data_IF_788252058423
#
_entry.id   IF_788252058423
#
_cell.length_a   1.000
_cell.length_b   1.000
_cell.length_c   1.000
_cell.angle_alpha   90.00
_cell.angle_beta   90.00
_cell.angle_gamma   90.00
#
_symmetry.space_group_name_H-M   'P 1'
#
loop_
_entity.id
_entity.type
_entity.pdbx_description
1 polymer ?
#
# COMPACT_ATOMS: atom_id res chain seq x y z
N UNK A 1 96.28 54.62 19.52
CA UNK A 1 97.52 54.55 20.40
C UNK A 1 97.26 53.72 21.50
N UNK A 2 98.32 52.92 22.04
CA UNK A 2 99.42 51.96 21.41
C UNK A 2 98.97 50.00 22.17
N UNK A 3 99.43 49.51 21.91
CA UNK A 3 101.37 48.43 21.57
C UNK A 3 100.93 47.44 22.04
N UNK A 4 100.96 46.61 21.40
CA UNK A 4 102.42 45.67 21.56
C UNK A 4 102.18 44.48 22.52
N UNK A 5 102.85 43.67 22.54
CA UNK A 5 103.85 42.89 21.90
C UNK A 5 103.63 41.32 22.43
N UNK A 6 103.75 40.25 21.97
CA UNK A 6 105.17 39.56 20.81
C UNK A 6 105.57 38.45 21.41
N UNK A 7 105.65 37.83 20.88
CA UNK A 7 106.74 36.96 19.71
C UNK A 7 106.68 35.38 21.21
N UNK A 8 106.57 34.57 20.15
CA UNK A 8 107.71 33.52 20.36
C UNK A 8 108.29 31.98 21.29
N UNK A 9 108.30 31.47 20.41
CA UNK A 9 108.73 29.94 20.90
C UNK A 9 108.29 28.70 20.45
N UNK A 10 108.66 28.93 19.89
CA UNK A 10 110.07 27.54 19.02
C UNK A 10 109.68 26.30 19.62
N UNK A 11 109.05 25.63 18.34
CA UNK A 11 109.91 24.27 18.23
C UNK A 11 110.35 23.19 18.95
N UNK A 12 109.83 21.85 17.89
CA UNK A 12 110.80 20.70 18.60
C UNK A 12 109.89 19.76 19.59
N UNK A 13 109.38 18.68 19.38
CA UNK A 13 109.45 17.57 19.35
C UNK A 13 108.59 16.76 18.08
N UNK A 14 109.37 16.28 17.37
CA UNK A 14 108.69 15.13 16.57
C UNK A 14 108.99 13.70 17.24
N UNK A 15 108.76 12.96 16.38
CA UNK A 15 108.61 11.46 16.69
C UNK A 15 108.47 10.73 17.92
N UNK A 16 107.38 9.77 17.56
CA UNK A 16 107.28 8.61 18.18
C UNK A 16 105.62 8.23 18.64
N UNK A 17 104.56 7.57 18.03
CA UNK A 17 104.32 6.51 18.07
C UNK A 17 103.10 6.40 16.93
N UNK A 18 103.34 4.78 15.98
CA UNK A 18 102.63 5.10 15.22
C UNK A 18 101.27 4.22 15.60
N UNK A 19 100.64 4.42 15.04
CA UNK A 19 99.57 3.03 14.50
C UNK A 19 98.56 2.79 15.80
N UNK A 20 97.00 3.21 15.35
CA UNK A 20 96.30 2.39 15.89
C UNK A 20 94.77 2.50 15.48
N UNK A 21 94.62 2.67 13.90
CA UNK A 21 93.12 3.06 13.63
C UNK A 21 91.93 2.68 14.14
N UNK A 22 91.60 3.52 15.39
CA UNK A 22 90.38 2.94 15.91
C UNK A 22 89.12 3.34 14.53
N UNK A 23 88.88 1.51 14.61
CA UNK A 23 87.65 1.78 13.74
C UNK A 23 86.68 2.48 14.59
N UNK A 24 85.91 3.78 14.43
CA UNK A 24 84.60 4.19 14.14
C UNK A 24 83.93 3.05 14.26
N UNK A 25 82.93 2.27 15.17
CA UNK A 25 81.84 1.33 14.73
C UNK A 25 80.50 2.10 15.19
N UNK A 26 80.32 2.55 13.95
CA UNK A 26 78.61 3.18 13.47
C UNK A 26 77.78 2.45 13.88
N UNK A 27 78.04 2.35 15.72
CA UNK A 27 76.61 2.00 16.24
C UNK A 27 75.30 2.42 16.00
N UNK A 28 74.80 1.66 14.83
CA UNK A 28 73.39 2.10 14.00
C UNK A 28 72.65 2.53 15.37
N UNK A 29 71.53 4.09 15.46
CA UNK A 29 70.87 4.20 16.49
C UNK A 29 69.93 3.04 17.48
N UNK A 30 70.70 3.00 18.68
CA UNK A 30 70.25 2.41 19.92
C UNK A 30 68.66 1.99 19.74
N UNK A 31 68.07 1.07 19.77
CA UNK A 31 66.87 0.84 20.46
C UNK A 31 65.83 1.84 21.10
N UNK A 32 67.01 3.00 22.24
CA UNK A 32 66.74 4.13 23.32
C UNK A 32 66.68 5.18 22.24
N UNK A 33 67.17 5.15 21.17
CA UNK A 33 67.13 6.58 20.32
C UNK A 33 66.11 6.32 19.24
N UNK A 34 65.60 5.53 19.01
CA UNK A 34 64.61 5.38 18.01
C UNK A 34 63.30 5.00 19.04
N UNK A 35 63.59 4.91 20.61
CA UNK A 35 62.17 4.98 21.50
C UNK A 35 62.41 6.75 21.35
N UNK A 36 63.37 7.08 21.51
CA UNK A 36 63.42 8.73 22.18
C UNK A 36 62.83 9.69 20.57
N UNK A 37 63.20 9.03 19.30
CA UNK A 37 62.68 10.34 18.42
C UNK A 37 61.40 9.61 18.19
N UNK A 38 61.16 8.39 18.83
CA UNK A 38 59.53 8.03 18.39
C UNK A 38 58.60 8.96 19.60
N UNK A 39 59.18 8.82 20.79
CA UNK A 39 58.61 9.50 21.48
C UNK A 39 58.35 10.98 21.51
N UNK A 40 59.49 11.65 21.28
CA UNK A 40 59.64 13.25 20.27
C UNK A 40 58.68 13.53 19.26
N UNK A 41 58.60 12.13 17.87
CA UNK A 41 58.00 12.68 17.01
C UNK A 41 56.18 12.42 17.57
N UNK A 42 56.03 11.73 18.54
CA UNK A 42 54.64 11.57 19.14
C UNK A 42 53.69 13.13 19.79
N UNK A 43 54.90 14.15 20.18
CA UNK A 43 54.52 14.93 20.58
C UNK A 43 54.45 16.45 19.88
N UNK A 44 54.53 16.43 18.72
CA UNK A 44 54.06 17.08 17.50
C UNK A 44 52.65 17.00 17.29
N UNK A 45 52.20 18.45 17.18
CA UNK A 45 50.76 18.75 17.49
C UNK A 45 50.22 19.03 16.07
N UNK A 46 49.68 18.39 15.29
CA UNK A 46 48.83 18.26 13.60
C UNK A 46 47.47 18.68 13.93
N UNK A 47 47.43 19.82 13.41
CA UNK A 47 45.66 20.47 13.78
C UNK A 47 45.39 20.03 14.86
N UNK A 48 46.12 20.64 15.96
CA UNK A 48 45.57 20.70 17.33
C UNK A 48 45.79 19.47 18.31
N UNK A 49 45.86 18.38 17.37
CA UNK A 49 45.96 17.07 17.97
C UNK A 49 47.68 16.38 18.01
N UNK A 50 48.06 15.75 19.32
CA UNK A 50 49.07 14.74 19.02
C UNK A 50 49.62 13.77 17.64
N UNK A 51 50.53 13.20 17.62
CA UNK A 51 50.46 12.30 16.67
C UNK A 51 50.07 11.02 17.16
N UNK A 52 49.90 10.88 18.58
CA UNK A 52 48.84 9.85 19.47
C UNK A 52 48.05 9.64 19.68
N UNK A 53 47.19 10.90 19.29
CA UNK A 53 45.81 10.93 19.29
C UNK A 53 45.14 10.73 17.92
N UNK A 54 46.23 10.69 16.83
CA UNK A 54 45.61 10.26 15.38
C UNK A 54 46.03 8.98 15.53
N UNK A 55 47.23 8.43 15.92
CA UNK A 55 46.80 6.99 15.99
C UNK A 55 46.31 5.94 16.70
N UNK A 56 45.18 6.41 17.80
CA UNK A 56 44.47 6.35 18.57
C UNK A 56 43.16 6.18 17.90
N UNK A 57 42.76 7.23 17.23
CA UNK A 57 42.03 7.70 16.36
C UNK A 57 41.71 6.41 15.55
N UNK A 58 42.57 6.48 14.37
CA UNK A 58 43.26 4.90 13.18
C UNK A 58 42.75 3.93 13.36
N UNK A 59 43.48 3.62 15.00
CA UNK A 59 43.45 1.92 15.54
C UNK A 59 41.82 1.74 15.94
N UNK A 60 41.27 2.87 16.56
CA UNK A 60 40.12 2.67 17.08
C UNK A 60 39.13 3.00 15.45
N UNK A 61 39.09 3.76 14.69
CA UNK A 61 38.33 3.39 13.48
C UNK A 61 39.05 1.73 12.89
N UNK A 62 39.68 1.53 12.69
CA UNK A 62 40.14 0.34 11.89
C UNK A 62 39.73 -0.75 12.56
N UNK A 63 39.66 -0.72 14.05
CA UNK A 63 38.91 -1.74 15.32
C UNK A 63 37.61 -1.77 14.51
N UNK A 64 36.79 -0.43 14.34
CA UNK A 64 35.43 -0.69 14.10
C UNK A 64 34.86 -1.05 12.37
N UNK A 65 35.77 -0.79 11.99
CA UNK A 65 35.81 -0.89 10.33
C UNK A 65 36.08 -3.12 10.48
N UNK A 66 37.22 -3.26 10.98
CA UNK A 66 37.14 -4.55 11.12
C UNK A 66 36.08 -5.58 11.46
N UNK A 67 35.96 -4.94 12.87
CA UNK A 67 34.76 -5.86 13.74
C UNK A 67 33.48 -5.91 12.62
N UNK A 68 33.15 -4.17 12.13
CA UNK A 68 31.47 -4.35 11.59
C UNK A 68 31.83 -5.31 10.40
N UNK A 69 33.24 -5.30 9.62
CA UNK A 69 33.64 -6.03 8.24
C UNK A 69 33.28 -7.52 8.49
N UNK A 70 33.61 -7.96 9.54
CA UNK A 70 33.49 -9.45 10.02
C UNK A 70 31.98 -10.21 10.79
N UNK A 71 31.87 -8.97 11.81
CA UNK A 71 30.53 -9.27 11.91
C UNK A 71 28.98 -9.70 10.39
N UNK A 72 29.79 -8.70 9.23
CA UNK A 72 28.84 -8.59 7.83
C UNK A 72 29.19 -10.18 7.40
N UNK A 73 30.26 -10.54 7.69
CA UNK A 73 30.79 -11.85 7.06
C UNK A 73 30.33 -12.86 7.53
N UNK A 74 30.28 -13.24 9.14
CA UNK A 74 29.50 -13.99 9.93
C UNK A 74 27.99 -14.32 9.48
N UNK A 75 27.35 -13.28 9.91
CA UNK A 75 26.18 -12.75 9.34
C UNK A 75 25.71 -13.66 7.76
N UNK A 76 26.32 -13.28 7.05
CA UNK A 76 26.18 -13.69 5.69
C UNK A 76 26.47 -14.79 5.61
N UNK A 77 27.22 -15.38 6.11
CA UNK A 77 27.77 -16.83 6.54
C UNK A 77 26.66 -17.79 7.03
N UNK A 78 25.99 -17.19 7.82
CA UNK A 78 24.88 -17.93 9.09
C UNK A 78 23.32 -17.61 7.92
N UNK A 79 23.36 -16.82 7.26
CA UNK A 79 22.04 -16.47 6.23
C UNK A 79 22.07 -17.74 5.56
N UNK A 80 23.13 -18.13 4.93
CA UNK A 80 23.74 -19.13 4.01
C UNK A 80 23.33 -20.50 4.66
N UNK A 81 23.25 -20.84 5.67
CA UNK A 81 23.22 -21.95 6.31
C UNK A 81 21.36 -22.31 6.26
N UNK A 82 21.01 -21.05 7.02
CA UNK A 82 19.47 -21.47 7.59
C UNK A 82 18.70 -20.42 6.59
N UNK A 83 18.52 -20.65 5.42
CA UNK A 83 17.26 -20.46 4.11
C UNK A 83 16.14 -20.91 4.12
N UNK A 84 15.96 -22.18 5.17
CA UNK A 84 14.72 -23.14 4.70
C UNK A 84 13.74 -22.47 5.77
N UNK A 85 13.62 -21.79 6.77
CA UNK A 85 12.78 -21.95 7.97
C UNK A 85 12.78 -20.14 8.52
N UNK A 86 13.07 -19.54 8.13
CA UNK A 86 12.84 -18.74 8.70
C UNK A 86 11.65 -17.34 8.12
N UNK A 87 11.15 -16.73 9.50
CA UNK A 87 10.27 -15.62 9.05
C UNK A 87 10.47 -14.40 8.41
N UNK A 88 9.47 -13.85 7.09
CA UNK A 88 9.76 -12.82 6.38
C UNK A 88 11.05 -11.30 6.75
N UNK A 89 10.63 -11.11 8.26
CA UNK A 89 11.32 -10.22 8.94
C UNK A 89 12.61 -10.47 9.29
N UNK A 90 12.74 -11.60 9.65
CA UNK A 90 14.09 -12.21 9.63
C UNK A 90 15.17 -12.40 8.44
N UNK A 91 14.21 -12.92 7.11
CA UNK A 91 14.97 -13.05 5.99
C UNK A 91 15.54 -11.95 5.25
N UNK A 92 14.81 -10.32 6.00
CA UNK A 92 14.61 -9.40 5.11
C UNK A 92 15.95 -8.99 5.97
N UNK A 93 16.36 -8.42 7.25
CA UNK A 93 17.25 -8.59 8.09
C UNK A 93 18.57 -9.44 7.77
N UNK A 94 18.24 -10.50 7.66
CA UNK A 94 19.52 -10.78 6.54
C UNK A 94 20.56 -10.56 5.57
N UNK A 95 19.27 -10.71 4.55
CA UNK A 95 19.57 -9.71 3.50
C UNK A 95 19.86 -8.66 3.22
N UNK A 96 19.71 -7.66 4.28
CA UNK A 96 20.04 -6.27 4.46
C UNK A 96 20.78 -5.80 4.77
N UNK A 97 21.66 -6.76 5.86
CA UNK A 97 22.84 -6.87 6.75
C UNK A 97 23.69 -7.59 5.48
N UNK A 98 23.69 -8.65 4.83
CA UNK A 98 24.69 -9.40 3.62
C UNK A 98 25.05 -8.19 3.23
N UNK A 99 24.13 -7.18 2.49
CA UNK A 99 24.39 -6.37 1.56
C UNK A 99 24.47 -5.22 1.78
N UNK A 100 24.94 -4.53 2.64
CA UNK A 100 25.22 -3.26 3.44
C UNK A 100 26.70 -3.28 2.65
N UNK A 101 26.97 -1.87 2.15
CA UNK A 101 28.39 -1.36 1.41
C UNK A 101 29.23 -1.25 2.71
N UNK A 102 30.82 -1.25 1.90
CA UNK A 102 31.95 -0.89 3.16
C UNK A 102 31.86 0.33 3.22
N UNK A 103 31.10 1.66 3.02
CA UNK A 103 31.05 2.71 2.72
C UNK A 103 30.55 2.92 4.28
N UNK A 104 29.57 2.58 4.72
CA UNK A 104 29.01 2.39 6.12
C UNK A 104 29.59 2.25 7.24
N UNK A 105 30.72 1.65 6.71
CA UNK A 105 31.47 1.09 7.93
C UNK A 105 32.59 1.50 8.06
N UNK A 106 33.41 2.79 7.07
CA UNK A 106 33.95 3.57 6.97
C UNK A 106 33.48 4.79 7.38
N UNK A 107 32.32 5.14 7.46
CA UNK A 107 31.44 6.19 8.28
C UNK A 107 31.38 5.94 9.08
N UNK A 108 31.22 5.60 9.92
CA UNK A 108 31.28 4.97 11.87
C UNK A 108 32.34 4.78 12.03
N UNK A 109 33.55 4.71 11.48
CA UNK A 109 35.17 4.25 11.57
C UNK A 109 35.07 6.06 11.77
N UNK A 110 35.01 6.45 11.03
CA UNK A 110 34.92 8.13 11.08
C UNK A 110 34.56 8.93 12.13
N UNK A 111 33.13 8.44 12.68
CA UNK A 111 32.50 8.63 13.70
C UNK A 111 33.14 8.60 14.82
N UNK A 112 33.46 7.53 15.16
CA UNK A 112 34.22 7.29 16.01
C UNK A 112 35.80 7.67 16.57
N UNK A 113 36.18 7.40 15.10
CA UNK A 113 37.42 8.03 15.19
C UNK A 113 37.77 9.71 15.62
N UNK A 114 36.69 10.62 14.65
CA UNK A 114 36.47 12.21 15.39
C UNK A 114 36.06 12.44 16.83
N UNK A 115 35.96 11.47 17.44
CA UNK A 115 35.01 11.41 18.90
C UNK A 115 36.63 11.49 20.08
N UNK A 116 37.77 10.71 18.99
CA UNK A 116 39.01 11.02 20.07
C UNK A 116 39.95 12.18 19.37
N UNK A 117 39.71 12.84 18.79
CA UNK A 117 40.08 13.88 18.27
C UNK A 117 40.00 15.66 18.62
N UNK A 118 40.32 16.47 18.87
CA UNK A 118 39.64 17.81 18.82
C UNK A 118 40.38 18.57 18.20
N UNK A 119 39.17 18.15 17.34
CA UNK A 119 38.63 18.72 15.57
C UNK A 119 38.40 20.46 15.93
N UNK A 120 39.08 21.13 14.84
CA UNK A 120 38.38 22.76 14.64
C UNK A 120 36.58 22.41 14.26
N UNK A 121 35.84 23.64 14.87
CA UNK A 121 34.56 23.62 14.54
C UNK A 121 34.36 23.11 13.31
N UNK A 122 34.70 23.70 12.28
CA UNK A 122 34.78 24.03 10.93
C UNK A 122 35.14 22.10 9.93
N UNK A 123 36.54 21.87 10.90
CA UNK A 123 36.93 20.27 10.15
C UNK A 123 35.50 19.02 11.11
N UNK A 124 34.67 19.21 12.23
CA UNK A 124 34.13 18.57 12.72
C UNK A 124 32.84 18.37 12.14
N UNK A 125 32.10 19.92 11.34
CA UNK A 125 31.17 19.99 10.89
C UNK A 125 31.03 18.97 9.12
N UNK A 126 32.64 19.29 8.85
CA UNK A 126 32.79 18.45 7.47
C UNK A 126 32.65 16.99 7.30
N UNK A 127 33.24 16.37 8.45
CA UNK A 127 33.25 15.09 8.77
C UNK A 127 31.46 14.36 9.31
N UNK A 128 31.49 15.13 10.26
CA UNK A 128 29.83 15.13 10.73
C UNK A 128 28.97 15.14 9.24
N UNK A 129 28.77 16.10 8.46
CA UNK A 129 28.01 15.67 7.25
C UNK A 129 28.46 14.98 6.38
N UNK A 130 29.74 14.55 6.07
CA UNK A 130 29.97 13.23 5.15
C UNK A 130 29.56 11.98 6.00
N UNK A 131 29.71 11.84 7.20
CA UNK A 131 29.22 10.71 7.50
C UNK A 131 27.69 10.49 7.31
N UNK A 132 26.89 11.55 7.30
CA UNK A 132 25.59 11.53 7.10
C UNK A 132 25.15 10.99 5.87
N UNK A 133 25.70 11.99 5.19
CA UNK A 133 25.89 11.54 3.69
C UNK A 133 26.03 9.87 3.04
N UNK A 134 26.94 9.68 3.91
CA UNK A 134 27.33 8.26 4.07
C UNK A 134 26.07 7.20 4.49
N UNK A 135 25.78 7.75 5.58
CA UNK A 135 24.54 6.69 6.17
C UNK A 135 23.23 6.54 5.31
N UNK A 136 22.95 8.24 4.72
CA UNK A 136 21.52 8.49 4.16
C UNK A 136 21.85 7.37 3.00
N UNK A 137 22.73 7.80 2.28
CA UNK A 137 22.94 6.86 1.16
C UNK A 137 22.52 4.97 1.19
N UNK A 138 23.37 4.50 2.24
CA UNK A 138 22.96 3.45 2.60
C UNK A 138 21.76 3.40 2.98
N UNK A 139 21.01 3.93 3.47
CA UNK A 139 19.44 4.05 3.89
C UNK A 139 18.86 4.00 2.57
N UNK A 140 19.08 4.58 1.65
CA UNK A 140 18.25 4.66 0.71
C UNK A 140 18.57 3.08 0.06
N UNK A 141 19.84 2.72 -0.29
CA UNK A 141 20.21 1.56 -0.35
C UNK A 141 19.13 0.55 0.11
N UNK A 142 19.65 0.43 1.25
CA UNK A 142 18.38 -0.48 1.96
C UNK A 142 16.71 -0.16 1.92
N UNK A 143 16.49 0.83 2.00
CA UNK A 143 15.14 1.24 1.55
C UNK A 143 14.52 0.72 -0.01
N UNK A 144 15.23 0.78 -0.95
CA UNK A 144 15.27 0.34 -2.42
C UNK A 144 15.36 -1.09 -2.66
N UNK A 145 16.38 -2.11 -1.61
CA UNK A 145 16.27 -2.89 -1.61
C UNK A 145 15.53 -3.84 -0.74
N UNK A 146 15.00 -3.33 0.57
CA UNK A 146 13.55 -3.92 1.12
C UNK A 146 12.15 -3.71 -0.09
N UNK A 147 12.32 -2.96 -0.77
CA UNK A 147 11.06 -2.97 -1.36
C UNK A 147 11.47 -3.90 -2.55
N UNK A 148 12.82 -4.24 -2.65
CA UNK A 148 12.21 -5.08 -4.16
C UNK A 148 12.48 -6.28 -3.64
N UNK A 149 12.56 -6.94 -2.70
CA UNK A 149 12.83 -8.23 -1.44
C UNK A 149 11.14 -8.41 -1.16
N UNK A 150 10.12 -7.23 -0.90
CA UNK A 150 9.22 -7.80 -1.21
C UNK A 150 8.13 -7.64 -2.13
N UNK A 151 8.92 -6.79 -3.18
CA UNK A 151 8.38 -7.21 -4.42
C UNK A 151 8.08 -8.76 -5.00
N UNK A 152 9.40 -9.34 -5.03
CA UNK A 152 9.86 -10.58 -5.37
C UNK A 152 9.13 -11.56 -4.61
N UNK A 153 8.69 -11.32 -3.51
CA UNK A 153 7.84 -12.42 -2.86
C UNK A 153 6.54 -12.21 -2.79
N UNK A 154 5.82 -11.30 -3.17
CA UNK A 154 4.97 -10.77 -3.73
C UNK A 154 4.67 -11.86 -4.99
N UNK A 155 5.38 -11.53 -6.02
CA UNK A 155 5.73 -12.32 -7.62
C UNK A 155 5.98 -13.99 -7.34
N UNK A 156 6.46 -14.10 -6.31
CA UNK A 156 6.54 -15.83 -6.20
C UNK A 156 5.17 -15.92 -5.61
N UNK A 157 4.30 -15.42 -4.52
CA UNK A 157 3.20 -15.75 -4.29
C UNK A 157 1.81 -15.94 -5.53
N UNK A 158 2.38 -15.53 -6.21
CA UNK A 158 1.34 -15.65 -7.80
C UNK A 158 1.41 -15.76 -8.92
N UNK A 159 2.43 -16.37 -8.66
CA UNK A 159 3.29 -16.97 -10.74
C UNK A 159 3.51 -15.96 -11.63
N UNK A 160 3.62 -16.29 -12.57
CA UNK A 160 4.09 -15.76 -13.53
C UNK A 160 2.96 -15.17 -14.34
N UNK A 161 2.44 -14.39 -13.90
CA UNK A 161 1.27 -13.43 -14.88
C UNK A 161 2.13 -12.18 -15.21
N UNK A 162 2.43 -11.83 -16.79
CA UNK A 162 3.01 -11.08 -16.97
C UNK A 162 2.29 -9.29 -16.75
N UNK A 163 1.31 -9.02 -16.23
CA UNK A 163 0.70 -8.24 -16.45
C UNK A 163 0.79 -7.67 -14.82
N UNK A 164 1.10 -8.76 -14.31
CA UNK A 164 1.03 -8.54 -12.37
C UNK A 164 2.70 -7.66 -13.10
N UNK A 165 3.95 -8.67 -13.09
CA UNK A 165 5.11 -8.23 -13.64
C UNK A 165 5.41 -6.83 -13.45
N UNK A 166 4.37 -6.20 -14.71
CA UNK A 166 4.55 -4.47 -15.46
C UNK A 166 3.96 -3.72 -13.81
N UNK A 167 3.37 -4.37 -13.13
CA UNK A 167 2.48 -3.49 -12.20
C UNK A 167 3.28 -3.22 -10.75
N UNK A 168 4.05 -4.01 -11.14
CA UNK A 168 4.92 -3.97 -9.67
C UNK A 168 6.54 -3.16 -10.33
N UNK A 169 6.79 -3.33 -11.27
CA UNK A 169 7.87 -2.38 -11.59
C UNK A 169 7.67 -0.92 -11.54
N UNK A 170 6.47 -0.31 -12.03
CA UNK A 170 6.13 0.72 -11.92
C UNK A 170 6.18 1.60 -10.27
N UNK A 171 5.07 0.77 -9.76
CA UNK A 171 5.42 0.63 -8.28
C UNK A 171 6.53 0.96 -7.85
N UNK A 172 7.68 0.19 -7.99
CA UNK A 172 9.34 0.38 -7.57
C UNK A 172 10.01 1.32 -8.15
N UNK A 173 9.43 2.12 -9.23
CA UNK A 173 10.08 3.12 -9.48
C UNK A 173 9.44 4.29 -9.16
N UNK A 174 8.44 4.31 -8.75
CA UNK A 174 8.15 5.53 -8.46
C UNK A 174 8.15 5.46 -6.61
N UNK A 175 8.25 4.38 -6.29
CA UNK A 175 8.59 4.22 -4.72
C UNK A 175 10.10 4.85 -4.12
N UNK A 176 10.66 4.16 -5.28
CA UNK A 176 12.28 4.55 -5.43
C UNK A 176 12.59 6.02 -5.63
N UNK A 177 11.66 6.58 -6.35
CA UNK A 177 12.10 8.07 -6.71
C UNK A 177 11.24 8.76 -5.56
N UNK A 178 10.57 8.33 -4.90
CA UNK A 178 9.95 9.21 -3.66
C UNK A 178 11.33 8.98 -2.44
N UNK A 179 11.44 7.94 -2.56
CA UNK A 179 13.03 7.44 -1.47
C UNK A 179 14.12 8.31 -1.53
N UNK A 180 14.73 8.59 -2.65
CA UNK A 180 15.60 9.26 -3.33
C UNK A 180 15.67 10.43 -3.38
N UNK A 181 13.84 11.16 -3.46
CA UNK A 181 13.95 12.37 -3.27
C UNK A 181 14.09 13.09 -2.22
N UNK A 182 13.35 12.45 -1.47
CA UNK A 182 13.41 12.71 0.45
C UNK A 182 14.50 12.81 0.75
N UNK A 183 15.64 11.49 0.38
CA UNK A 183 17.16 11.32 1.07
C UNK A 183 17.58 12.89 0.79
N UNK A 184 17.30 12.91 -1.08
CA UNK A 184 17.99 13.87 -1.44
C UNK A 184 18.01 15.61 -0.44
N UNK A 185 16.27 15.45 -0.40
CA UNK A 185 16.47 16.78 0.49
C UNK A 185 17.13 16.95 2.00
N UNK A 186 16.76 16.05 2.44
CA UNK A 186 17.51 15.63 4.38
C UNK A 186 18.56 16.17 3.98
N UNK A 187 19.53 16.02 2.78
CA UNK A 187 21.32 15.89 2.53
C UNK A 187 21.42 17.22 2.13
N UNK A 188 20.65 17.90 1.01
CA UNK A 188 20.53 19.60 1.37
C UNK A 188 20.23 20.25 2.40
N UNK A 189 19.80 20.23 2.99
CA UNK A 189 18.95 20.80 4.47
C UNK A 189 20.56 20.93 5.69
N UNK A 190 20.93 19.62 5.41
CA UNK A 190 22.03 18.98 6.32
C UNK A 190 23.43 20.16 5.63
N UNK A 191 23.23 20.04 4.90
CA UNK A 191 24.50 20.89 3.82
C UNK A 191 24.23 22.52 3.61
N UNK A 192 23.09 23.05 4.77
CA UNK A 192 22.84 24.14 5.33
C UNK A 192 22.23 24.55 3.44
N UNK A 193 21.73 23.84 2.70
CA UNK A 193 20.60 25.04 1.36
C UNK A 193 19.54 25.00 1.89
N UNK A 194 18.86 26.38 2.01
CA UNK A 194 17.39 26.66 2.69
C UNK A 194 16.68 25.74 1.39
N UNK A 195 15.75 24.44 1.85
CA UNK A 195 15.02 23.79 1.55
C UNK A 195 13.67 24.14 1.34
N UNK A 196 13.29 25.29 1.50
CA UNK A 196 11.93 26.24 1.80
C UNK A 196 10.99 25.99 0.54
N UNK A 197 11.57 26.93 -0.31
CA UNK A 197 11.30 26.55 -1.54
C UNK A 197 11.18 25.11 -2.71
N UNK A 198 11.77 24.21 -2.47
CA UNK A 198 11.93 22.91 -3.04
C UNK A 198 10.57 22.35 -2.28
N UNK A 199 10.40 22.66 -0.92
CA UNK A 199 9.14 21.60 -0.28
C UNK A 199 7.87 22.53 -0.54
N UNK A 200 7.92 23.73 -0.77
CA UNK A 200 6.88 24.22 -0.85
C UNK A 200 6.77 23.90 -2.51
N UNK A 201 7.01 23.93 -3.31
CA UNK A 201 7.27 23.05 -4.87
C UNK A 201 6.68 21.96 -4.95
N UNK A 202 7.85 20.58 -3.90
CA UNK A 202 6.51 19.69 -3.89
C UNK A 202 5.33 19.40 -3.54
N UNK A 203 5.32 20.36 -2.46
CA UNK A 203 3.57 20.71 -1.98
C UNK A 203 2.38 20.84 -2.95
N UNK A 204 3.32 21.72 -4.22
CA UNK A 204 2.03 22.29 -5.13
C UNK A 204 1.90 20.91 -5.78
N UNK A 205 3.15 20.97 -6.09
CA UNK A 205 3.37 19.08 -7.17
C UNK A 205 2.49 18.05 -6.64
N UNK A 206 2.50 17.93 -5.40
CA UNK A 206 2.20 17.06 -4.26
C UNK A 206 0.11 17.21 -4.48
N UNK A 207 -0.34 18.29 -4.11
CA UNK A 207 -1.70 18.40 -4.47
C UNK A 207 -1.81 18.11 -5.95
N UNK A 208 -1.52 18.46 -7.06
CA UNK A 208 -1.53 18.23 -8.75
C UNK A 208 -1.60 16.46 -8.66
N UNK A 209 -0.76 15.87 -7.99
CA UNK A 209 -0.70 14.41 -7.98
C UNK A 209 -1.83 14.42 -7.42
N UNK A 210 -2.54 14.66 -6.30
CA UNK A 210 -3.47 14.11 -5.47
C UNK A 210 -5.04 14.61 -5.96
N UNK A 211 -4.89 15.35 -6.64
CA UNK A 211 -5.97 15.52 -7.89
C UNK A 211 -6.27 14.56 -8.83
N UNK A 212 -5.03 14.12 -9.33
CA UNK A 212 -4.87 13.62 -10.42
C UNK A 212 -5.38 11.96 -10.15
N UNK A 213 -4.99 11.78 -8.94
CA UNK A 213 -5.75 10.09 -8.36
C UNK A 213 -6.72 10.30 -7.74
N UNK A 214 -7.48 11.28 -7.24
CA UNK A 214 -8.64 11.56 -6.60
C UNK A 214 -9.63 10.21 -7.27
N UNK A 215 -9.84 10.01 -8.42
CA UNK A 215 -11.00 8.74 -8.89
C UNK A 215 -10.09 7.62 -8.18
N UNK A 216 -9.09 6.99 -8.23
CA UNK A 216 -8.56 5.90 -7.88
C UNK A 216 -8.56 5.66 -6.22
N UNK A 217 -8.21 6.95 -5.91
CA UNK A 217 -8.38 6.73 -4.38
C UNK A 217 -10.19 7.06 -3.69
N UNK A 218 -10.64 7.48 -4.68
CA UNK A 218 -12.50 7.27 -4.15
C UNK A 218 -13.18 5.99 -4.38
N UNK A 219 -12.54 5.17 -5.30
CA UNK A 219 -12.87 3.63 -5.93
C UNK A 219 -12.43 2.76 -4.78
N UNK A 220 -10.70 3.10 -4.30
CA UNK A 220 -10.22 2.38 -2.77
C UNK A 220 -11.13 2.19 -2.01
N UNK A 221 -11.62 3.66 -1.59
CA UNK A 221 -12.39 4.36 0.16
C UNK A 221 -13.80 3.38 -0.27
N UNK A 222 -14.44 3.24 -1.49
CA UNK A 222 -15.35 2.92 -2.09
C UNK A 222 -15.79 1.18 -1.63
N UNK A 223 -14.70 0.63 -2.41
CA UNK A 223 -14.36 -0.90 -2.44
C UNK A 223 -14.03 -1.02 -0.63
N UNK A 224 -13.73 -0.45 0.27
CA UNK A 224 -13.13 -0.55 1.54
C UNK A 224 -14.43 -0.46 2.18
N UNK A 225 -15.50 0.56 2.40
CA UNK A 225 -16.55 0.76 2.67
C UNK A 225 -17.68 -0.39 2.17
N UNK A 226 -17.65 -0.73 0.87
CA UNK A 226 -18.54 -2.20 0.89
C UNK A 226 -17.60 -3.18 1.71
N UNK A 227 -16.69 -3.61 1.71
CA UNK A 227 -16.27 -4.66 2.41
C UNK A 227 -16.69 -4.59 3.86
N UNK A 228 -16.46 -3.55 4.51
CA UNK A 228 -16.91 -3.15 5.58
C UNK A 228 -18.35 -2.81 6.12
N UNK A 229 -19.47 -2.05 5.56
CA UNK A 229 -20.57 -1.97 5.65
C UNK A 229 -21.49 -2.93 4.94
N UNK A 230 -20.77 -3.78 3.86
CA UNK A 230 -21.32 -5.31 3.30
C UNK A 230 -22.90 -4.88 2.76
N UNK A 231 -23.11 -3.11 2.09
CA UNK A 231 -24.45 -2.87 1.70
C UNK A 231 -25.24 -3.45 0.18
N UNK A 232 -24.37 -4.83 -0.07
CA UNK A 232 -24.17 -6.15 -0.87
C UNK A 232 -23.17 -6.62 -0.82
N UNK A 233 -23.36 -8.17 -0.93
CA UNK A 233 -22.32 -9.38 -1.28
C UNK A 233 -22.35 -10.21 -2.85
N UNK A 234 -21.36 -10.25 -3.01
CA UNK A 234 -21.37 -11.70 -4.32
C UNK A 234 -22.70 -12.61 -3.74
N UNK A 235 -23.05 -12.70 -4.94
CA UNK A 235 -24.56 -13.24 -5.24
C UNK A 235 -25.51 -12.55 -4.93
N UNK A 236 -25.60 -11.03 -4.34
CA UNK A 236 -27.33 -10.32 -4.53
C UNK A 236 -27.27 -9.64 -6.07
N UNK A 237 -28.70 -9.39 -6.37
CA UNK A 237 -29.35 -9.01 -7.07
C UNK A 237 -29.61 -7.70 -7.10
N UNK A 238 -29.06 -6.67 -7.60
CA UNK A 238 -28.72 -5.36 -7.58
C UNK A 238 -29.25 -4.83 -9.21
N UNK A 239 -30.57 -3.63 -8.67
CA UNK A 239 -31.03 -2.48 -9.86
C UNK A 239 -29.65 -1.52 -9.18
N UNK A 240 -28.90 -0.97 -10.03
CA UNK A 240 -28.67 0.41 -9.71
C UNK A 240 -28.55 1.01 -11.18
N UNK A 241 -29.25 2.42 -10.64
CA UNK A 241 -29.61 3.40 -11.80
C UNK A 241 -30.62 2.23 -13.16
N UNK A 242 -30.00 2.41 -14.52
CA UNK A 242 -30.57 1.36 -15.43
C UNK A 242 -30.21 -0.07 -15.47
N UNK A 243 -28.82 -0.43 -14.60
CA UNK A 243 -28.27 -1.76 -15.08
C UNK A 243 -28.71 -2.30 -13.70
N UNK A 244 -29.34 -3.63 -14.20
CA UNK A 244 -30.03 -4.71 -13.22
C UNK A 244 -29.07 -6.48 -13.44
N UNK A 245 -28.65 -6.67 -12.49
CA UNK A 245 -28.05 -7.93 -12.62
C UNK A 245 -27.39 -8.52 -11.19
N UNK A 246 -26.94 -9.59 -11.05
CA UNK A 246 -26.28 -10.11 -9.87
C UNK A 246 -24.96 -10.14 -10.36
N UNK A 247 -24.52 -9.61 -8.49
CA UNK A 247 -23.20 -9.60 -8.27
C UNK A 247 -22.24 -10.41 -8.26
N UNK A 248 -21.36 -10.86 -9.25
CA UNK A 248 -20.57 -11.82 -10.09
C UNK A 248 -19.39 -11.73 -9.02
N UNK A 249 -18.71 -10.52 -8.61
CA UNK A 249 -17.08 -10.05 -8.04
C UNK A 249 -16.91 -8.62 -7.34
N UNK A 250 -16.27 -8.93 -6.42
CA UNK A 250 -16.27 -7.59 -5.96
C UNK A 250 -14.49 -7.04 -5.71
N UNK A 251 -14.40 -6.08 -7.12
CA UNK A 251 -12.53 -5.66 -6.97
C UNK A 251 -12.20 -4.59 -5.90
N UNK A 252 -10.80 -4.13 -6.38
CA UNK A 252 -10.64 -3.48 -5.11
C UNK A 252 -11.17 -2.15 -6.05
N UNK A 253 -11.23 -1.49 -7.77
CA UNK A 253 -11.43 -0.34 -8.30
C UNK A 253 -13.19 -0.55 -8.82
N UNK A 254 -13.46 -1.71 -9.38
CA UNK A 254 -14.82 -2.16 -10.01
C UNK A 254 -15.27 -3.12 -9.27
N UNK A 255 -17.09 -3.26 -9.04
CA UNK A 255 -17.54 -4.64 -9.20
C UNK A 255 -18.50 -5.05 -10.70
N UNK A 256 -18.11 -6.28 -10.55
CA UNK A 256 -19.04 -6.47 -11.55
C UNK A 256 -20.55 -7.41 -11.39
N UNK A 257 -21.55 -7.15 -12.25
CA UNK A 257 -22.51 -7.36 -12.32
C UNK A 257 -22.77 -8.64 -13.37
N UNK A 258 -23.29 -9.72 -13.29
CA UNK A 258 -23.92 -10.53 -14.62
C UNK A 258 -25.35 -9.90 -14.74
N UNK A 259 -25.92 -9.00 -15.81
CA UNK A 259 -27.33 -9.07 -16.28
C UNK A 259 -28.02 -10.46 -16.58
N UNK A 260 -29.32 -10.58 -16.28
CA UNK A 260 -29.71 -11.54 -16.82
C UNK A 260 -29.72 -11.73 -17.89
N UNK A 261 -29.56 -10.68 -19.33
CA UNK A 261 -29.14 -11.38 -20.62
C UNK A 261 -28.26 -12.03 -20.67
N UNK A 262 -27.17 -12.23 -19.74
CA UNK A 262 -25.57 -12.29 -19.77
C UNK A 262 -24.80 -12.09 -20.24
N UNK A 263 -24.70 -10.58 -20.48
CA UNK A 263 -23.46 -9.50 -20.27
C UNK A 263 -22.37 -9.29 -19.06
N UNK A 264 -21.46 -8.94 -19.06
CA UNK A 264 -20.70 -8.63 -17.81
C UNK A 264 -20.40 -7.09 -17.76
N UNK A 265 -21.68 -6.17 -16.59
CA UNK A 265 -21.25 -5.31 -16.63
C UNK A 265 -20.61 -4.85 -15.86
N UNK A 266 -19.59 -3.81 -15.80
CA UNK A 266 -18.34 -3.44 -15.07
C UNK A 266 -19.21 -1.78 -14.59
N UNK A 267 -18.86 -1.59 -13.53
CA UNK A 267 -19.00 -0.36 -12.27
C UNK A 267 -17.87 -0.14 -11.55
N UNK A 268 -17.62 1.51 -11.84
CA UNK A 268 -16.90 1.80 -10.73
C UNK A 268 -17.23 1.09 -9.58
N UNK A 269 -16.28 1.27 -8.39
CA UNK A 269 -17.04 1.14 -7.09
C UNK A 269 -17.40 2.26 -6.24
N UNK A 270 -16.82 3.61 -6.48
CA UNK A 270 -17.40 5.37 -6.14
C UNK A 270 -18.74 5.82 -6.17
N UNK A 271 -18.87 5.11 -8.14
CA UNK A 271 -19.99 5.16 -8.87
C UNK A 271 -21.07 4.87 -8.35
N UNK A 272 -21.08 3.25 -8.39
CA UNK A 272 -21.73 2.35 -7.13
C UNK A 272 -22.68 2.80 -5.87
N UNK A 273 -21.75 3.76 -5.19
CA UNK A 273 -22.10 3.87 -3.97
C UNK A 273 -22.48 5.45 -3.81
N UNK A 274 -22.27 6.43 -5.22
CA UNK A 274 -22.79 7.31 -5.21
C UNK A 274 -24.22 7.19 -5.85
N UNK A 275 -24.80 6.12 -6.05
CA UNK A 275 -25.89 5.64 -7.11
C UNK A 275 -26.93 5.25 -5.85
N UNK A 276 -28.29 5.20 -6.37
CA UNK A 276 -29.21 4.58 -5.26
C UNK A 276 -29.25 3.45 -5.61
N UNK A 277 -28.64 2.53 -5.16
CA UNK A 277 -28.63 1.06 -5.44
C UNK A 277 -29.87 0.37 -4.99
N UNK A 278 -30.33 -0.60 -5.20
CA UNK A 278 -31.81 -1.21 -4.73
C UNK A 278 -31.15 -2.83 -4.46
N UNK A 279 -31.21 -3.45 -3.56
CA UNK A 279 -30.72 -4.93 -3.20
C UNK A 279 -31.96 -5.71 -3.23
N UNK A 280 -31.98 -6.43 -3.99
CA UNK A 280 -33.49 -7.71 -4.77
C UNK A 280 -32.92 -8.39 -3.43
N UNK A 281 -31.67 -9.11 -3.42
CA UNK A 281 -30.81 -9.73 -2.53
C UNK A 281 -31.58 -10.24 -1.14
N UNK A 282 -31.56 -8.85 -0.38
CA UNK A 282 -32.01 -8.75 0.95
C UNK A 282 -33.76 -8.40 1.26
N UNK A 283 -34.39 -9.02 0.13
CA UNK A 283 -35.59 -8.30 0.38
C UNK A 283 -36.53 -9.53 0.60
N UNK A 284 -37.28 -9.66 1.96
CA UNK A 284 -37.63 -10.89 2.78
C UNK A 284 -38.72 -11.26 2.18
N UNK A 285 -39.52 -10.30 1.33
CA UNK A 285 -40.80 -10.38 1.04
C UNK A 285 -40.92 -9.86 -0.58
N UNK A 286 -41.71 -9.84 -1.82
CA UNK A 286 -41.94 -9.38 -2.68
C UNK A 286 -43.24 -9.03 -2.54
N UNK A 287 -43.96 -7.73 -3.13
CA UNK A 287 -45.49 -7.48 -2.77
C UNK A 287 -45.59 -7.78 -4.31
N UNK A 288 -46.96 -8.44 -4.68
CA UNK A 288 -47.19 -8.91 -5.92
C UNK A 288 -48.66 -7.98 -5.94
N UNK A 289 -49.32 -6.96 -6.88
CA UNK A 289 -50.20 -6.24 -7.39
C UNK A 289 -50.88 -6.93 -8.43
N UNK A 290 -52.04 -7.38 -8.64
CA UNK A 290 -52.54 -8.07 -9.05
C UNK A 290 -53.96 -7.19 -9.69
N UNK A 291 -54.50 -6.65 -10.81
CA UNK A 291 -56.08 -6.17 -11.14
C UNK A 291 -56.63 -6.95 -11.83
N UNK A 292 -57.65 -7.44 -11.32
CA UNK A 292 -58.79 -8.63 -11.82
C UNK A 292 -59.89 -7.09 -12.62
N UNK A 293 -60.28 -7.70 -13.69
CA UNK A 293 -61.28 -7.07 -14.60
C UNK A 293 -62.48 -8.24 -14.58
N UNK A 294 -63.73 -7.29 -13.67
CA UNK A 294 -64.49 -8.09 -13.66
C UNK A 294 -65.79 -7.71 -14.32
N UNK A 295 -66.77 -8.23 -14.72
CA UNK A 295 -67.69 -7.66 -15.92
C UNK A 295 -68.47 -7.20 -15.26
N UNK A 296 -69.63 -5.87 -15.75
CA UNK A 296 -70.25 -5.42 -14.97
C UNK A 296 -71.98 -6.26 -15.03
N UNK A 297 -71.92 -6.52 -16.10
CA UNK A 297 -73.36 -7.53 -15.68
C UNK A 297 -73.20 -8.52 -14.28
N UNK A 298 -72.14 -8.99 -13.88
CA UNK A 298 -71.73 -9.45 -12.51
C UNK A 298 -73.23 -9.06 -11.38
N UNK A 299 -73.83 -10.76 -10.89
CA UNK A 299 -74.87 -9.92 -9.76
C UNK A 299 -73.65 -9.26 -8.56
N UNK A 300 -74.65 -8.08 -7.88
CA UNK A 300 -73.51 -7.47 -6.46
C UNK A 300 -73.49 -8.26 -5.41
N UNK A 301 -74.46 -9.79 -5.24
CA UNK A 301 -74.02 -10.44 -3.92
C UNK A 301 -72.48 -11.24 -4.26
N UNK A 302 -72.33 -11.29 -6.06
CA UNK A 302 -71.50 -12.15 -6.13
C UNK A 302 -70.24 -11.60 -6.26
N UNK A 303 -70.20 -9.99 -6.43
CA UNK A 303 -69.31 -8.98 -6.18
C UNK A 303 -68.66 -8.67 -5.06
N UNK A 304 -69.52 -9.20 -4.00
CA UNK A 304 -69.24 -8.73 -2.81
C UNK A 304 -68.52 -9.77 -2.34
N UNK A 305 -68.89 -11.25 -2.67
CA UNK A 305 -67.78 -12.04 -2.28
C UNK A 305 -66.59 -12.25 -2.95
N UNK A 306 -66.19 -12.11 -3.53
CA UNK A 306 -64.86 -12.14 -4.49
C UNK A 306 -63.38 -11.66 -3.72
N UNK A 307 -63.86 -10.49 -2.74
CA UNK A 307 -62.58 -9.79 -2.13
C UNK A 307 -61.91 -11.50 -1.24
N UNK A 308 -63.34 -11.84 -0.27
CA UNK A 308 -63.16 -13.02 0.59
C UNK A 308 -62.33 -14.50 -0.47
N UNK A 309 -63.19 -14.43 -1.66
CA UNK A 309 -62.66 -15.69 -2.34
C UNK A 309 -61.47 -15.97 -2.57
N UNK A 310 -61.06 -14.10 -3.22
CA UNK A 310 -59.07 -14.02 -3.49
C UNK A 310 -58.59 -13.90 -2.01
N UNK A 311 -58.77 -13.35 -0.96
CA UNK A 311 -58.42 -14.16 0.09
C UNK A 311 -58.24 -15.82 0.51
N UNK A 312 -59.02 -16.62 0.49
CA UNK A 312 -58.99 -17.79 0.67
C UNK A 312 -58.03 -18.37 -0.50
N UNK A 313 -57.56 -18.21 -1.26
CA UNK A 313 -56.95 -18.45 -2.58
C UNK A 313 -55.77 -17.80 -2.18
N UNK A 314 -55.45 -16.36 -1.71
CA UNK A 314 -54.12 -16.52 -1.68
C UNK A 314 -53.59 -17.29 -0.14
N UNK A 315 -54.32 -17.07 0.92
CA UNK A 315 -54.06 -17.87 1.90
C UNK A 315 -53.86 -19.15 1.70
N UNK A 316 -54.47 -19.97 0.83
CA UNK A 316 -54.56 -21.59 0.31
C UNK A 316 -53.34 -21.65 0.54
N UNK A 317 -52.29 -20.74 -0.31
CA UNK A 317 -50.45 -20.70 -0.62
C UNK A 317 -49.67 -20.72 0.61
N UNK A 318 -48.62 -21.99 0.61
CA UNK A 318 -47.73 -21.91 2.17
C UNK A 318 -46.89 -20.25 2.09
N UNK A 319 -46.70 -20.07 0.69
CA UNK A 319 -45.17 -18.88 0.23
C UNK A 319 -45.74 -17.65 -0.18
N UNK A 320 -47.56 -17.81 -0.10
CA UNK A 320 -47.80 -16.20 0.09
C UNK A 320 -48.55 -15.42 1.63
N UNK A 321 -48.44 -14.77 1.76
CA UNK A 321 -49.55 -13.60 2.37
C UNK A 321 -49.83 -12.69 2.12
N UNK A 322 -51.27 -12.65 2.21
CA UNK A 322 -52.54 -11.99 2.18
C UNK A 322 -52.27 -10.66 2.26
N UNK A 323 -52.45 -9.66 1.74
CA UNK A 323 -52.76 -8.34 2.18
C UNK A 323 -54.16 -7.39 2.16
N UNK A 324 -54.58 -7.28 0.91
CA UNK A 324 -55.64 -6.98 1.00
C UNK A 324 -56.19 -7.32 -0.91
N UNK A 325 -57.35 -7.60 -0.30
CA UNK A 325 -58.24 -7.20 -2.05
C UNK A 325 -59.54 -6.32 -1.71
N UNK A 326 -59.66 -4.92 -2.72
CA UNK A 326 -60.84 -3.99 -2.57
C UNK A 326 -61.14 -4.11 -4.05
N UNK A 327 -62.62 -3.56 -4.32
CA UNK A 327 -63.09 -3.18 -5.74
C UNK A 327 -61.85 -1.48 -5.68
N UNK A 328 -61.19 -1.50 -6.67
CA UNK A 328 -61.09 -0.32 -6.24
C UNK A 328 -61.39 0.73 -6.99
N UNK A 329 -61.70 0.92 -8.66
CA UNK A 329 -62.12 1.74 -9.60
C UNK A 329 -63.51 0.67 -10.04
N UNK A 330 -64.51 2.01 -10.55
CA UNK A 330 -65.31 1.37 -11.79
C UNK A 330 -64.85 2.33 -13.33
N UNK A 331 -64.30 0.81 -13.74
CA UNK A 331 -63.52 1.43 -14.99
C UNK A 331 -64.80 1.86 -16.33
N UNK A 332 -64.44 1.48 -17.43
CA UNK A 332 -65.70 2.10 -18.62
C UNK A 332 -65.79 1.23 -18.88
N UNK A 333 -65.26 -0.11 -19.01
CA UNK A 333 -66.04 -1.43 -19.21
C UNK A 333 -65.94 -2.65 -18.13
N UNK A 334 -65.30 -2.55 -16.82
CA UNK A 334 -64.73 -3.48 -16.04
C UNK A 334 -65.06 -2.82 -15.03
N UNK A 335 -65.36 -3.65 -13.67
CA UNK A 335 -65.10 -3.61 -12.11
C UNK A 335 -63.70 -3.99 -11.93
N UNK A 336 -63.08 -3.13 -11.82
CA UNK A 336 -61.29 -3.34 -10.99
C UNK A 336 -61.76 -3.70 -9.44
N UNK A 337 -61.12 -5.00 -9.52
CA UNK A 337 -60.46 -5.65 -8.34
C UNK A 337 -58.89 -5.34 -8.48
N UNK A 338 -58.77 -4.71 -6.96
CA UNK A 338 -57.34 -4.70 -6.59
C UNK A 338 -56.81 -5.55 -5.54
N UNK A 339 -56.13 -6.98 -5.83
CA UNK A 339 -55.62 -8.21 -5.23
C UNK A 339 -53.72 -8.16 -4.86
N UNK A 340 -53.22 -7.95 -3.77
CA UNK A 340 -52.72 -7.40 -3.24
C UNK A 340 -52.16 -8.49 -1.94
N UNK A 341 -50.63 -9.13 -2.20
CA UNK A 341 -49.99 -10.53 -1.59
C UNK A 341 -49.11 -9.72 -1.39
N UNK A 342 -48.14 -10.32 -0.70
CA UNK A 342 -46.45 -11.00 -0.32
C UNK A 342 -46.11 -12.32 -0.72
N UNK A 343 -45.27 -12.53 -1.82
CA UNK A 343 -44.52 -13.68 -1.94
C UNK A 343 -43.15 -13.78 -0.93
N UNK A 344 -43.29 -14.79 -0.08
CA UNK A 344 -42.32 -15.17 0.66
C UNK A 344 -40.82 -15.22 0.47
N UNK A 345 -40.56 -15.86 -0.74
CA UNK A 345 -39.72 -16.47 -1.48
C UNK A 345 -39.04 -15.49 -2.60
N UNK A 346 -38.48 -14.37 -2.58
CA UNK A 346 -38.28 -13.28 -3.87
C UNK A 346 -37.55 -13.52 -4.78
N UNK A 347 -37.35 -14.75 -5.12
CA UNK A 347 -36.41 -15.26 -6.30
C UNK A 347 -37.37 -15.68 -7.62
N UNK A 348 -36.74 -14.87 -8.31
CA UNK A 348 -37.35 -14.83 -9.78
C UNK A 348 -38.33 -15.99 -10.17
N UNK A 349 -38.04 -17.18 -10.38
CA UNK A 349 -38.88 -18.31 -10.58
C UNK A 349 -39.89 -18.55 -9.43
N UNK A 350 -39.28 -19.03 -8.28
CA UNK A 350 -40.42 -19.32 -7.21
C UNK A 350 -41.91 -18.24 -7.12
N UNK A 351 -41.37 -16.84 -7.70
CA UNK A 351 -42.52 -15.64 -7.48
C UNK A 351 -43.18 -16.20 -8.93
N UNK A 352 -42.78 -16.08 -10.11
CA UNK A 352 -43.16 -16.58 -10.91
C UNK A 352 -44.25 -17.84 -11.28
N UNK A 353 -43.86 -18.75 -10.68
CA UNK A 353 -44.36 -20.63 -10.31
C UNK A 353 -45.80 -19.75 -9.38
N UNK A 354 -45.40 -19.09 -8.42
CA UNK A 354 -46.38 -18.69 -7.17
C UNK A 354 -47.89 -17.64 -8.07
N UNK A 355 -47.58 -17.13 -8.54
CA UNK A 355 -48.31 -16.09 -9.77
C UNK A 355 -48.77 -17.02 -10.73
N UNK A 356 -48.15 -18.19 -11.25
CA UNK A 356 -49.08 -18.76 -12.09
C UNK A 356 -50.00 -19.71 -11.31
N UNK A 357 -49.96 -20.20 -9.96
CA UNK A 357 -50.89 -21.00 -9.33
C UNK A 357 -51.95 -20.44 -8.93
N UNK A 358 -51.36 -19.17 -8.40
CA UNK A 358 -52.51 -18.06 -8.09
C UNK A 358 -53.71 -17.92 -9.03
N UNK A 359 -53.15 -17.86 -10.10
CA UNK A 359 -53.61 -16.93 -11.58
C UNK A 359 -54.70 -17.91 -11.88
N UNK A 360 -53.83 -19.52 -11.92
CA UNK A 360 -54.98 -20.62 -12.44
C UNK A 360 -56.02 -20.50 -11.50
N UNK A 361 -55.82 -21.02 -10.28
CA UNK A 361 -56.93 -21.06 -9.15
C UNK A 361 -58.22 -19.80 -9.02
N UNK A 362 -57.42 -18.46 -9.34
CA UNK A 362 -58.43 -17.65 -9.92
C UNK A 362 -59.63 -17.93 -10.85
N UNK A 363 -58.97 -18.22 -11.96
CA UNK A 363 -59.39 -18.52 -13.18
C UNK A 363 -60.66 -19.85 -12.87
N UNK A 364 -59.79 -20.52 -12.24
CA UNK A 364 -60.94 -21.92 -11.93
C UNK A 364 -62.13 -21.16 -10.72
N UNK A 365 -61.85 -20.61 -9.89
CA UNK A 365 -62.88 -20.40 -9.20
C UNK A 365 -63.53 -19.32 -9.83
N UNK A 366 -63.54 -18.66 -10.42
CA UNK A 366 -64.42 -17.23 -11.50
C UNK A 366 -65.25 -18.29 -12.26
N UNK A 367 -64.56 -19.21 -12.92
CA UNK A 367 -65.46 -20.51 -13.44
C UNK A 367 -66.58 -20.94 -13.16
N UNK A 368 -66.03 -21.23 -11.98
CA UNK A 368 -66.80 -22.26 -11.23
C UNK A 368 -68.49 -21.50 -10.19
N UNK A 369 -67.91 -19.75 -10.18
CA UNK A 369 -69.45 -19.10 -9.80
C UNK A 369 -69.74 -18.51 -10.90
N UNK A 370 -69.14 -18.54 -11.97
CA UNK A 370 -69.75 -17.42 -12.97
C UNK A 370 -69.80 -16.49 -13.27
N UNK A 371 -68.21 -16.22 -12.75
CA UNK A 371 -68.04 -14.56 -12.95
C UNK A 371 -66.93 -14.20 -14.12
N UNK A 372 -67.80 -13.66 -14.90
CA UNK A 372 -67.32 -13.34 -16.40
C UNK A 372 -66.10 -12.07 -16.11
N UNK A 373 -64.65 -12.68 -16.61
CA UNK A 373 -63.55 -11.59 -16.86
C UNK A 373 -64.62 -10.60 -18.13
N UNK A 374 -64.29 -9.23 -17.46
CA UNK A 374 -64.62 -8.15 -18.26
C UNK A 374 -63.53 -7.94 -19.87
N UNK A 375 -64.24 -8.11 -20.59
CA UNK A 375 -63.84 -8.01 -22.07
C UNK A 375 -64.02 -6.06 -22.39
N UNK A 376 -63.13 -5.77 -23.24
CA UNK A 376 -63.22 -4.76 -23.64
C UNK A 376 -64.63 -4.51 -24.60
N UNK A 377 -65.93 -3.41 -24.42
CA UNK A 377 -67.03 -3.32 -25.17
C UNK A 377 -67.07 -2.25 -25.49
N UNK A 378 -67.27 -2.11 -27.08
CA UNK A 378 -67.58 -1.00 -27.76
C UNK A 378 -68.97 -0.81 -28.52
N UNK A 379 -69.94 0.02 -28.02
CA UNK A 379 -71.51 0.27 -28.45
C UNK A 379 -71.29 0.66 -29.76
N UNK A 380 -71.54 -0.18 -31.25
CA UNK A 380 -71.64 0.51 -32.59
C UNK A 380 -73.26 1.08 -32.47
N UNK A 381 -73.43 2.42 -32.80
CA UNK A 381 -74.84 2.60 -33.26
C UNK A 381 -74.75 2.34 -34.68
N UNK A 382 -75.40 1.88 -35.08
CA UNK A 382 -75.75 1.83 -36.82
C UNK A 382 -77.06 2.86 -37.02
N UNK A 383 -76.68 4.15 -37.94
CA UNK A 383 -77.55 4.78 -37.86
C UNK A 383 -78.26 3.99 -39.59
N UNK A 384 -79.12 3.82 -39.91
CA UNK A 384 -80.26 2.62 -40.72
C UNK A 384 -81.19 4.14 -41.15
#
# INVERSE_FOLDING_TARGET
MPLKSGSAGATMHRLLNGGIASRQFIIGPTMADLLTHALGASERIFYGNTIADWLVAGILGLAVWSGLSLMRRLIAARAKRAAGHRSTPVRLFFYLAGNTRQFLFLALALDVGQESLTLSPRLQHVVSNLVLMLVLLQAGLWAGRSLRFYLELKEMERGSDRLFAGSLDIINFVARTLIWSLLILVALDNLGVNITALLAGLGVGGVAVALALQNILGDLFASLSIALDKPFVVGDSLNIDTFTGAVEHIGIKTTRLRSETGEQIILSNADILKSRVRNYGRMPEQRVLTTLRVAYATPMETLAGIPALLEGIVRGQASARFERCHLKSLGESSLQFELSYFAQQPKLNPLLDLQQVVNFQIINEFRRLGIEFALPTQRVVLDT
#
